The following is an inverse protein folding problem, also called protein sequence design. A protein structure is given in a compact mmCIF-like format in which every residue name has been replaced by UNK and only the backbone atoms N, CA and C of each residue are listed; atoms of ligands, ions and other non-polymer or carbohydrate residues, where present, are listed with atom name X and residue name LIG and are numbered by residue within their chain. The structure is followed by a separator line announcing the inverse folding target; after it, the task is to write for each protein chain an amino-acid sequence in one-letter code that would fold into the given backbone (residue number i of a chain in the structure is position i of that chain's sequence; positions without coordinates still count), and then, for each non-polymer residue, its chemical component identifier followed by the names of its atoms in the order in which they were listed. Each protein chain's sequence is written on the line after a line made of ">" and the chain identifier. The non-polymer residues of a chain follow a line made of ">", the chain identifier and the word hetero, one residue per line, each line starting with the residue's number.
data_IF_855283277918
#
_entry.id   IF_855283277918
#
_cell.length_a   1.000
_cell.length_b   1.000
_cell.length_c   1.000
_cell.angle_alpha   90.00
_cell.angle_beta   90.00
_cell.angle_gamma   90.00
#
_symmetry.space_group_name_H-M   'P 1'
#
loop_
_entity.id
_entity.type
_entity.pdbx_description
1 polymer ?
#
# COMPACT_ATOMS: atom_id res chain seq x y z
N UNK A 1 -18.32 12.05 -8.94
CA UNK A 1 -17.00 11.85 -10.44
C UNK A 1 -17.79 10.76 -10.83
N UNK A 2 -17.93 10.44 -12.54
CA UNK A 2 -18.73 9.57 -12.76
C UNK A 2 -17.29 8.48 -13.59
N UNK A 3 -17.57 7.20 -14.34
CA UNK A 3 -16.51 6.79 -15.02
C UNK A 3 -15.45 5.71 -13.98
N UNK A 4 -14.57 5.62 -14.60
CA UNK A 4 -13.43 4.82 -13.77
C UNK A 4 -11.75 5.02 -14.13
N UNK A 5 -11.13 4.76 -13.55
CA UNK A 5 -9.87 5.20 -13.39
C UNK A 5 -8.89 4.43 -13.21
N UNK A 6 -7.86 3.80 -13.57
CA UNK A 6 -6.35 2.61 -12.74
C UNK A 6 -5.45 4.00 -12.70
N UNK A 7 -4.94 4.06 -10.98
CA UNK A 7 -3.50 4.63 -11.51
C UNK A 7 -3.01 3.36 -11.38
N UNK A 8 -1.85 3.90 -11.54
CA UNK A 8 -0.17 2.57 -11.28
C UNK A 8 1.01 4.01 -11.12
N UNK A 9 1.97 3.31 -10.16
CA UNK A 9 2.58 3.52 -9.19
C UNK A 9 3.37 3.12 -8.52
N UNK A 10 4.26 3.46 -7.38
CA UNK A 10 5.39 2.77 -6.62
C UNK A 10 4.80 3.54 -5.10
N UNK A 11 5.20 2.58 -4.09
CA UNK A 11 5.37 2.69 -2.83
C UNK A 11 6.58 2.53 -2.21
N UNK A 12 7.01 3.40 -0.91
CA UNK A 12 8.19 2.86 -0.30
C UNK A 12 7.84 3.08 1.12
N UNK A 13 8.76 2.81 1.75
CA UNK A 13 8.53 2.68 3.50
C UNK A 13 10.12 1.79 4.35
N UNK A 14 9.60 2.05 5.77
CA UNK A 14 10.48 1.76 6.34
C UNK A 14 9.82 0.28 7.22
N UNK A 15 10.52 -0.31 7.74
CA UNK A 15 10.27 -1.57 8.97
C UNK A 15 10.34 -1.41 10.48
N UNK A 16 9.99 -1.94 10.97
CA UNK A 16 10.48 -2.55 12.59
C UNK A 16 11.16 -3.45 12.90
N UNK A 17 12.04 -4.30 11.42
CA UNK A 17 12.74 -5.36 11.28
C UNK A 17 14.51 -4.62 11.74
N UNK A 18 14.35 -5.52 12.83
CA UNK A 18 16.00 -5.32 13.39
C UNK A 18 16.87 -6.55 12.77
N UNK A 19 18.28 -5.88 12.55
CA UNK A 19 19.36 -7.42 12.52
C UNK A 19 20.06 -6.38 13.33
N UNK A 20 20.78 -7.12 14.26
CA UNK A 20 21.94 -6.88 15.18
C UNK A 20 22.00 -5.75 15.57
N UNK A 21 20.47 -5.16 16.24
CA UNK A 21 20.28 -3.93 16.96
C UNK A 21 20.20 -2.99 15.85
N UNK A 22 20.36 -3.35 14.31
CA UNK A 22 20.10 -1.75 13.60
C UNK A 22 19.30 -2.15 13.09
N UNK A 23 18.48 -0.95 12.76
CA UNK A 23 17.34 -0.89 11.93
C UNK A 23 17.73 -1.70 10.25
N UNK A 24 16.89 -2.68 9.55
CA UNK A 24 17.40 -3.48 8.56
C UNK A 24 16.07 -3.27 7.59
N UNK A 25 16.08 -2.72 6.06
CA UNK A 25 14.79 -3.11 5.65
C UNK A 25 13.84 -1.75 5.52
N UNK A 26 14.25 -1.64 4.00
CA UNK A 26 13.59 -0.22 3.08
C UNK A 26 12.09 -1.38 2.22
N UNK A 27 10.88 -0.93 2.82
CA UNK A 27 10.28 -1.65 1.89
C UNK A 27 10.02 -0.73 0.60
N UNK A 28 9.44 -1.44 -0.52
CA UNK A 28 9.31 -0.62 -1.68
C UNK A 28 8.37 -1.74 -2.83
N UNK A 29 7.80 -1.56 -3.84
CA UNK A 29 6.85 -2.40 -4.67
C UNK A 29 5.90 -1.59 -5.31
N UNK A 30 5.07 -1.95 -6.31
CA UNK A 30 4.22 -1.27 -6.98
C UNK A 30 3.03 -1.04 -6.36
N UNK A 31 2.00 -0.12 -6.87
CA UNK A 31 0.42 0.28 -6.89
C UNK A 31 -0.08 0.23 -7.59
N UNK A 32 -1.51 -0.95 -8.07
CA UNK A 32 -2.59 -0.65 -8.82
C UNK A 32 -3.86 -0.07 -8.25
N UNK A 33 -4.48 0.69 -8.21
CA UNK A 33 -5.89 1.39 -7.76
C UNK A 33 -6.43 1.33 -8.53
N UNK A 34 -7.82 1.00 -8.81
CA UNK A 34 -8.97 0.72 -9.70
C UNK A 34 -9.88 1.29 -8.82
N UNK A 35 -10.63 2.77 -9.20
CA UNK A 35 -11.54 3.27 -9.17
C UNK A 35 -12.99 3.32 -10.38
N UNK A 36 -13.85 2.90 -9.58
CA UNK A 36 -15.24 3.19 -10.24
C UNK A 36 -16.00 4.23 -9.04
N UNK A 37 -16.07 5.83 -10.29
CA UNK A 37 -16.40 7.00 -9.41
C UNK A 37 -18.22 6.83 -9.37
N UNK A 38 -18.69 6.03 -9.98
CA UNK A 38 -20.45 5.95 -10.59
C UNK A 38 -20.68 5.09 -8.93
N UNK A 39 -19.67 3.77 -8.75
CA UNK A 39 -20.26 2.62 -7.87
C UNK A 39 -19.47 3.53 -6.87
N UNK A 40 -18.63 4.12 -6.82
CA UNK A 40 -18.56 4.54 -5.23
C UNK A 40 -17.13 3.42 -4.56
N UNK A 41 -16.59 2.54 -5.83
CA UNK A 41 -15.88 1.57 -5.28
C UNK A 41 -14.15 1.34 -5.70
N UNK A 42 -13.45 1.12 -4.67
CA UNK A 42 -11.52 0.67 -4.83
C UNK A 42 -12.06 -0.51 -5.43
N UNK A 43 -10.81 -0.92 -5.97
CA UNK A 43 -10.18 -1.97 -6.12
C UNK A 43 -8.83 -1.64 -6.24
N UNK A 44 -8.19 -3.29 -6.83
CA UNK A 44 -6.84 -3.09 -6.94
C UNK A 44 -5.95 -4.04 -5.87
N UNK A 45 -4.40 -3.66 -5.94
CA UNK A 45 -3.47 -4.60 -4.95
C UNK A 45 -2.14 -3.53 -5.00
N UNK A 46 -1.04 -3.94 -4.36
CA UNK A 46 -0.05 -3.61 -3.96
C UNK A 46 0.97 -4.69 -4.03
N UNK A 47 2.36 -4.72 -4.54
CA UNK A 47 3.37 -6.06 -4.96
C UNK A 47 4.63 -5.52 -3.84
N UNK A 48 4.40 -5.56 -2.55
CA UNK A 48 5.40 -5.16 -1.83
C UNK A 48 6.68 -6.23 -1.81
N UNK A 49 7.82 -5.37 -1.52
CA UNK A 49 9.24 -6.11 -1.65
C UNK A 49 9.91 -5.51 -0.34
N UNK A 50 10.74 -6.22 0.46
CA UNK A 50 11.47 -6.07 1.42
C UNK A 50 12.95 -5.83 0.86
N UNK A 51 13.70 -4.64 1.02
CA UNK A 51 15.12 -4.08 0.98
C UNK A 51 15.80 -4.56 1.83
N UNK A 52 16.76 -5.79 2.51
CA UNK A 52 17.63 -5.63 3.39
C UNK A 52 19.10 -5.11 2.92
N UNK A 53 20.31 -5.10 3.59
CA UNK A 53 21.38 -5.64 3.54
C UNK A 53 21.91 -6.39 2.71
N UNK A 54 21.66 -8.04 2.62
CA UNK A 54 21.99 -8.92 2.04
C UNK A 54 21.23 -9.28 0.81
N UNK A 55 19.69 -8.88 1.29
CA UNK A 55 18.75 -9.24 0.06
C UNK A 55 18.03 -8.84 -0.39
N UNK A 56 17.17 -8.97 -1.47
CA UNK A 56 15.37 -8.38 -1.63
C UNK A 56 14.51 -9.65 -1.93
N UNK A 57 13.45 -9.71 -1.13
CA UNK A 57 12.56 -10.77 -0.39
C UNK A 57 11.45 -10.03 -1.28
N UNK A 58 10.49 -10.89 -2.19
CA UNK A 58 8.99 -10.80 -2.48
C UNK A 58 8.18 -10.90 -1.71
N UNK A 59 7.25 -9.68 -1.11
CA UNK A 59 6.61 -10.39 0.12
C UNK A 59 4.90 -10.67 -0.59
N UNK A 60 5.02 -11.03 -1.77
CA UNK A 60 3.56 -11.21 -2.27
C UNK A 60 2.70 -9.97 -2.84
N UNK A 61 1.41 -10.54 -3.28
CA UNK A 61 0.75 -9.38 -3.50
C UNK A 61 -0.81 -8.85 -2.34
N UNK A 62 -1.40 -7.83 -2.00
CA UNK A 62 -1.85 -7.56 -1.08
C UNK A 62 -3.31 -7.11 -1.55
N UNK A 63 -4.12 -7.38 -1.87
CA UNK A 63 -5.47 -6.90 -2.10
C UNK A 63 -5.68 -5.58 -1.81
N UNK A 64 -6.28 -4.38 -1.71
CA UNK A 64 -7.06 -4.08 -1.24
C UNK A 64 -8.72 -4.48 -0.24
N UNK A 65 -8.80 -4.67 0.63
CA UNK A 65 -10.58 -4.67 1.30
C UNK A 65 -10.50 -3.41 2.09
N UNK A 66 -12.18 -3.79 2.81
CA UNK A 66 -12.65 -2.87 3.63
C UNK A 66 -12.37 -1.50 3.05
N UNK A 67 -12.16 -1.06 2.08
CA UNK A 67 -12.36 -0.02 1.09
C UNK A 67 -13.38 0.94 1.72
N UNK A 68 -13.18 2.30 2.24
CA UNK A 68 -14.10 3.16 2.09
C UNK A 68 -13.44 4.23 1.22
N UNK A 69 -14.76 4.64 0.33
CA UNK A 69 -14.55 5.61 -0.68
C UNK A 69 -15.82 6.41 -1.12
N UNK A 70 -16.17 7.25 -0.79
CA UNK A 70 -17.80 7.90 -1.61
C UNK A 70 -17.26 8.69 -2.82
N UNK A 71 -18.88 9.10 -3.83
CA UNK A 71 -17.91 9.98 -4.84
C UNK A 71 -18.57 10.68 -4.12
N UNK A 72 -17.46 11.83 -4.85
CA UNK A 72 -17.46 13.16 -4.50
C UNK A 72 -16.10 13.32 -3.31
N UNK A 73 -15.74 12.60 -2.87
CA UNK A 73 -14.60 12.30 -2.04
C UNK A 73 -12.92 12.77 -2.62
N UNK A 74 -12.42 13.57 -1.90
CA UNK A 74 -11.12 13.74 -2.70
C UNK A 74 -10.04 11.93 -2.04
N UNK A 75 -10.89 12.04 -0.77
CA UNK A 75 -9.88 10.42 0.32
C UNK A 75 -10.96 9.52 0.39
N UNK A 76 -10.15 8.39 0.34
CA UNK A 76 -10.40 7.11 0.62
C UNK A 76 -9.50 6.43 2.08
N UNK A 77 -10.02 5.39 2.29
CA UNK A 77 -9.01 4.63 2.92
C UNK A 77 -9.61 3.17 2.62
N UNK A 78 -9.01 2.35 3.71
CA UNK A 78 -9.33 0.50 3.44
C UNK A 78 -7.91 0.09 4.77
N UNK A 79 -8.15 -1.26 4.07
CA UNK A 79 -6.93 -2.30 4.58
C UNK A 79 -6.64 -3.07 3.76
N UNK A 80 -5.57 -3.73 3.56
CA UNK A 80 -5.04 -5.31 3.16
C UNK A 80 -5.45 -6.22 3.71
N UNK A 81 -5.43 -7.48 2.23
CA UNK A 81 -6.14 -8.92 2.09
C UNK A 81 -5.14 -9.53 2.90
N UNK A 82 -4.88 -9.69 4.69
CA UNK A 82 -3.63 -10.22 4.76
C UNK A 82 -4.45 -11.10 6.48
N UNK A 83 -4.43 -12.17 6.67
CA UNK A 83 -4.47 -12.84 8.08
C UNK A 83 -3.32 -12.24 9.35
N UNK A 84 -2.24 -11.51 8.59
CA UNK A 84 -1.53 -11.42 10.16
C UNK A 84 -1.71 -10.56 10.72
N UNK A 85 -1.36 -10.45 12.13
CA UNK A 85 -1.51 -9.81 13.13
C UNK A 85 -0.45 -8.79 12.70
N UNK A 86 -0.83 -7.02 13.02
CA UNK A 86 -0.19 -5.98 13.03
C UNK A 86 -1.10 -4.88 12.54
N UNK A 87 -0.62 -3.71 12.47
CA UNK A 87 -1.21 -2.61 11.96
C UNK A 87 -1.43 -2.42 10.68
N UNK A 88 -2.48 -2.49 10.06
CA UNK A 88 -2.55 -3.10 8.74
C UNK A 88 -4.07 -1.84 7.99
N UNK A 89 -3.76 -0.67 7.35
CA UNK A 89 -4.15 0.30 6.98
C UNK A 89 -3.94 1.21 5.94
N UNK A 90 -4.74 1.67 5.03
CA UNK A 90 -4.04 2.98 4.42
C UNK A 90 -4.99 4.00 4.42
N UNK A 91 -4.54 4.92 3.89
CA UNK A 91 -5.63 6.29 3.45
C UNK A 91 -4.58 7.40 2.70
N UNK A 92 -5.42 7.50 1.16
CA UNK A 92 -5.00 8.09 0.62
C UNK A 92 -6.02 9.41 -0.19
N UNK A 93 -5.44 10.02 -0.84
CA UNK A 93 -5.88 11.19 -1.34
C UNK A 93 -5.27 11.93 -3.11
N UNK A 94 -7.07 11.82 -3.77
CA UNK A 94 -6.56 12.49 -5.19
C UNK A 94 -5.56 13.97 -5.24
N UNK A 95 -5.26 13.70 -6.13
CA UNK A 95 -4.33 15.36 -6.70
C UNK A 95 -4.39 16.09 -7.45
N UNK A 96 -4.00 17.21 -8.01
CA UNK A 96 -4.48 17.95 -9.43
C UNK A 96 -6.42 17.89 -9.21
N UNK A 97 -6.17 18.75 -10.33
CA UNK A 97 -7.25 19.68 -10.74
C UNK A 97 -8.28 18.66 -11.50
N UNK A 98 -7.76 17.31 -12.16
CA UNK A 98 -8.94 15.97 -12.63
C UNK A 98 -8.16 15.29 -11.74
N UNK A 99 -7.99 15.35 -10.69
CA UNK A 99 -7.73 14.21 -10.19
C UNK A 99 -6.95 12.79 -10.93
N UNK A 100 -5.57 13.85 -11.56
CA UNK A 100 -4.51 12.85 -12.41
C UNK A 100 -3.68 11.85 -11.36
N UNK A 101 -3.34 12.56 -10.15
CA UNK A 101 -2.82 11.63 -9.41
C UNK A 101 -3.28 11.18 -8.12
N UNK A 102 -2.55 10.31 -7.40
CA UNK A 102 -3.13 9.92 -5.94
C UNK A 102 -2.03 9.75 -4.88
N UNK A 103 -2.06 9.90 -3.90
CA UNK A 103 -0.61 9.81 -2.85
C UNK A 103 -1.61 9.25 -1.59
N UNK A 104 -0.79 8.44 -0.75
CA UNK A 104 -1.23 7.80 0.09
C UNK A 104 -0.05 7.63 1.06
N UNK A 105 -0.63 7.17 2.50
CA UNK A 105 0.22 6.73 3.29
C UNK A 105 -0.15 5.02 3.64
N UNK A 106 0.38 4.17 4.27
CA UNK A 106 0.27 2.91 4.58
C UNK A 106 0.48 2.25 5.58
N UNK A 107 0.72 1.22 6.23
CA UNK A 107 0.97 0.23 7.26
C UNK A 107 0.43 -1.51 6.98
N UNK A 108 1.11 -1.99 7.10
CA UNK A 108 0.79 -3.43 7.01
C UNK A 108 1.94 -4.66 7.35
N UNK A 109 1.49 -5.61 8.67
CA UNK A 109 2.48 -6.67 9.00
C UNK A 109 2.74 -7.51 7.64
N UNK A 110 4.17 -7.98 7.70
CA UNK A 110 4.44 -9.02 7.00
C UNK A 110 5.65 -10.03 7.55
N UNK A 111 5.64 -11.48 7.08
CA UNK A 111 6.21 -12.17 7.49
C UNK A 111 7.63 -12.27 6.94
N UNK A 112 9.02 -12.44 7.78
CA UNK A 112 10.64 -11.86 7.50
C UNK A 112 10.97 -12.85 6.74
N UNK A 113 11.20 -13.12 5.43
CA UNK A 113 11.36 -14.56 4.90
C UNK A 113 12.81 -15.61 5.62
N UNK A 114 13.60 -14.69 6.58
CA UNK A 114 15.07 -15.36 6.85
C UNK A 114 14.53 -15.82 8.28
N UNK A 115 14.02 -15.06 9.19
CA UNK A 115 13.25 -15.88 10.16
C UNK A 115 12.07 -16.17 10.33
N UNK A 116 11.10 -16.12 9.88
CA UNK A 116 9.92 -16.53 9.97
C UNK A 116 8.79 -15.33 10.55
N UNK A 117 9.81 -14.65 11.68
CA UNK A 117 8.74 -13.67 12.49
C UNK A 117 8.19 -12.91 11.41
N UNK A 118 6.70 -12.09 12.04
CA UNK A 118 6.42 -11.09 11.67
C UNK A 118 6.71 -9.49 11.97
N UNK A 119 6.76 -8.66 11.02
CA UNK A 119 7.27 -7.60 11.44
C UNK A 119 5.95 -6.54 10.93
N UNK A 120 6.46 -5.28 11.36
CA UNK A 120 5.14 -4.23 10.74
C UNK A 120 6.37 -3.31 9.14
N UNK A 121 5.35 -2.92 8.66
CA UNK A 121 5.79 -1.92 7.52
C UNK A 121 4.97 -1.04 7.93
N UNK A 122 5.62 0.48 7.41
CA UNK A 122 4.86 1.56 7.06
C UNK A 122 5.62 2.78 6.09
N UNK A 123 4.68 3.10 5.43
CA UNK A 123 5.52 4.06 4.00
C UNK A 123 4.03 5.35 3.50
N UNK A 124 5.10 5.46 2.24
CA UNK A 124 3.86 6.52 1.82
C UNK A 124 3.82 6.09 0.01
N UNK A 125 2.93 6.10 -1.26
CA UNK A 125 2.40 6.06 -2.60
C UNK A 125 2.47 6.85 -3.13
N UNK A 126 3.00 7.11 -4.14
CA UNK A 126 2.11 7.89 -5.37
C UNK A 126 1.89 6.87 -6.34
N UNK A 127 0.82 7.43 -6.97
CA UNK A 127 0.20 6.96 -8.51
C UNK A 127 -0.36 7.64 -9.35
N UNK A 128 -0.07 7.38 -10.50
CA UNK A 128 -0.71 8.23 -11.51
C UNK A 128 -1.96 7.50 -12.41
N UNK A 129 -2.76 7.92 -12.61
CA UNK A 129 -3.65 7.44 -13.91
C UNK A 129 -3.23 6.68 -14.88
#
# INVERSE_FOLDING_TARGET
>A
MAGSATYDGYFSGQTNLLQQDYLVGGTGGSVNLQFDFGAGTLGGAIHPYLNTFESVYDLGMLSFVDTVYSSGTANFSGRFNTSLVGPNSFLGLFTGPNAEEVIGRWEFPFVYPADGKTYDATGAWIAKK
#
